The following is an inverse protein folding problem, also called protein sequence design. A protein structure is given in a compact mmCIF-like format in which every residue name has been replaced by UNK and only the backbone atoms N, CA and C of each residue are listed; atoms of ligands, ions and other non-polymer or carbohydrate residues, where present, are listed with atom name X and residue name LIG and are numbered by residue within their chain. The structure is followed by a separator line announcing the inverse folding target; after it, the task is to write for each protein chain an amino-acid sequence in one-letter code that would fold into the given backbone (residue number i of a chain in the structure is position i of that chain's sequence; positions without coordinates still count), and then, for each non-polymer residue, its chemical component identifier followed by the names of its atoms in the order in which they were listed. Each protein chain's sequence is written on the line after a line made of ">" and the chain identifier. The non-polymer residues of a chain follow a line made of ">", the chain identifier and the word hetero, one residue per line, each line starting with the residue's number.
data_IF_763234861066
#
_entry.id   IF_763234861066
#
_cell.length_a   1.000
_cell.length_b   1.000
_cell.length_c   1.000
_cell.angle_alpha   90.00
_cell.angle_beta   90.00
_cell.angle_gamma   90.00
#
_symmetry.space_group_name_H-M   'P 1'
#
loop_
_entity.id
_entity.type
_entity.pdbx_description
1 polymer ?
#
# COMPACT_ATOMS: atom_id res chain seq x y z
N UNK A 1 -1.55 -4.57 -24.47
CA UNK A 1 -1.38 -6.62 -23.76
C UNK A 1 -0.03 -6.06 -22.61
N UNK A 2 -0.80 -5.68 -21.35
CA UNK A 2 0.29 -5.34 -20.43
C UNK A 2 1.57 -6.01 -19.88
N UNK A 3 2.46 -6.04 -19.60
CA UNK A 3 3.01 -7.18 -19.01
C UNK A 3 2.10 -7.94 -18.22
N UNK A 4 2.48 -9.38 -17.76
CA UNK A 4 1.31 -9.88 -16.71
C UNK A 4 2.27 -9.11 -15.61
N UNK A 5 1.15 -8.83 -14.84
CA UNK A 5 1.69 -8.05 -13.26
C UNK A 5 1.46 -10.05 -12.65
N UNK A 6 2.79 -9.13 -11.84
CA UNK A 6 3.50 -10.30 -10.64
C UNK A 6 2.49 -10.29 -9.18
N UNK A 7 2.10 -9.21 -8.97
CA UNK A 7 1.16 -9.22 -8.20
C UNK A 7 0.02 -9.87 -7.94
N UNK A 8 -0.35 -11.13 -8.74
CA UNK A 8 -0.97 -12.24 -8.03
C UNK A 8 -0.27 -13.36 -8.45
N UNK A 9 -0.11 -13.84 -6.91
CA UNK A 9 0.59 -15.43 -6.51
C UNK A 9 0.39 -16.34 -5.77
N UNK A 10 0.22 -17.50 -5.69
CA UNK A 10 -0.60 -18.74 -5.17
C UNK A 10 0.58 -18.43 -3.79
N UNK A 11 0.00 -19.07 -2.45
CA UNK A 11 0.54 -19.00 -1.58
C UNK A 11 0.39 -20.23 -1.08
N UNK A 12 1.09 -20.80 0.39
CA UNK A 12 1.15 -22.17 0.90
C UNK A 12 0.12 -22.00 1.41
N UNK A 13 -0.58 -23.28 2.17
CA UNK A 13 -1.73 -23.90 2.74
C UNK A 13 -1.86 -23.33 4.27
N UNK A 14 -0.74 -23.32 5.20
CA UNK A 14 -0.27 -23.03 5.91
C UNK A 14 -0.40 -21.63 6.28
N UNK A 15 -0.22 -21.08 5.47
CA UNK A 15 -0.08 -19.17 5.38
C UNK A 15 -1.89 -18.61 5.38
N UNK A 16 -1.90 -17.91 6.51
CA UNK A 16 -3.04 -17.11 6.29
C UNK A 16 -2.73 -16.02 5.67
N UNK A 17 -4.54 -15.23 5.23
CA UNK A 17 -4.36 -14.16 4.27
C UNK A 17 -4.28 -12.70 4.80
N UNK A 18 -3.03 -12.65 5.90
CA UNK A 18 -2.66 -11.39 6.16
C UNK A 18 -1.39 -11.09 5.41
N UNK A 19 -1.50 -10.11 5.06
CA UNK A 19 -0.18 -9.47 4.13
C UNK A 19 0.40 -8.74 5.21
N UNK A 20 1.67 -8.99 4.99
CA UNK A 20 2.67 -8.04 5.98
C UNK A 20 4.24 -8.23 4.89
N UNK A 21 4.62 -6.78 5.05
CA UNK A 21 6.29 -6.97 4.72
C UNK A 21 7.19 -5.75 5.66
N UNK A 22 8.11 -6.39 6.51
CA UNK A 22 8.73 -5.10 7.14
C UNK A 22 9.19 -4.21 6.16
N UNK A 23 9.45 -4.20 5.13
CA UNK A 23 9.56 -3.12 4.08
C UNK A 23 8.41 -2.17 4.08
N UNK A 24 7.05 -1.96 5.11
CA UNK A 24 6.00 -1.10 4.70
C UNK A 24 6.45 0.27 5.68
N UNK A 25 7.32 0.01 6.48
CA UNK A 25 7.47 0.94 7.20
C UNK A 25 8.47 2.18 6.80
N UNK A 26 8.03 3.61 6.56
CA UNK A 26 8.47 4.23 6.03
C UNK A 26 9.73 4.76 7.07
N UNK A 27 10.82 5.18 7.01
CA UNK A 27 11.88 5.81 7.93
C UNK A 27 12.34 6.65 7.26
N UNK A 28 12.80 7.98 7.84
CA UNK A 28 13.38 9.24 7.51
C UNK A 28 14.81 9.60 8.39
N UNK A 29 15.51 8.46 8.37
CA UNK A 29 16.53 8.37 9.55
C UNK A 29 16.51 8.98 10.83
N UNK A 30 15.11 8.86 11.89
CA UNK A 30 14.35 9.40 13.06
C UNK A 30 13.60 10.78 12.65
N UNK A 31 13.80 11.56 11.34
CA UNK A 31 12.88 12.65 11.15
C UNK A 31 11.31 12.06 11.04
N UNK A 32 11.26 11.12 10.64
CA UNK A 32 9.57 10.68 10.97
C UNK A 32 8.79 10.71 12.58
N UNK A 33 9.66 11.08 13.64
CA UNK A 33 9.29 11.21 14.80
C UNK A 33 8.28 12.57 15.18
N UNK A 34 8.81 13.45 14.22
CA UNK A 34 8.39 14.88 14.51
C UNK A 34 7.06 14.79 13.66
N UNK A 35 6.35 13.40 13.31
CA UNK A 35 5.61 13.81 12.24
C UNK A 35 4.36 13.08 12.99
N UNK A 36 2.57 12.90 12.67
CA UNK A 36 1.56 12.53 13.98
C UNK A 36 1.39 11.13 13.50
N UNK A 37 1.46 11.11 12.09
CA UNK A 37 1.56 9.19 11.92
C UNK A 37 2.77 8.46 12.05
N UNK A 38 2.62 7.44 13.19
CA UNK A 38 3.70 6.45 12.99
C UNK A 38 3.68 5.70 12.30
N UNK A 39 4.88 5.96 11.51
CA UNK A 39 5.18 5.30 10.43
C UNK A 39 6.26 3.41 10.52
N UNK A 40 5.91 3.65 11.93
CA UNK A 40 5.98 1.98 12.55
C UNK A 40 4.21 0.97 12.99
N UNK A 41 3.39 2.22 12.67
CA UNK A 41 2.26 1.39 13.22
C UNK A 41 1.79 -0.43 12.92
N UNK A 42 2.63 -0.35 11.81
CA UNK A 42 2.40 -1.81 10.64
C UNK A 42 3.12 -2.75 11.54
N UNK A 43 4.59 -2.67 11.88
CA UNK A 43 5.28 -3.69 12.34
C UNK A 43 4.75 -3.63 14.02
N UNK A 44 4.25 -1.99 14.54
CA UNK A 44 4.09 -2.86 16.13
C UNK A 44 2.53 -3.79 16.47
N UNK A 45 2.00 -3.70 15.09
CA UNK A 45 0.42 -4.59 15.13
C UNK A 45 1.07 -5.53 15.20
N UNK A 46 2.33 -6.27 14.41
CA UNK A 46 2.09 -7.21 13.91
C UNK A 46 2.72 -8.07 14.75
N UNK A 47 4.19 -7.17 15.56
CA UNK A 47 5.34 -7.75 17.22
C UNK A 47 4.21 -7.91 18.17
N UNK A 48 2.78 -7.42 18.10
CA UNK A 48 2.11 -7.17 19.17
C UNK A 48 1.24 -8.96 19.04
N UNK A 49 0.62 -9.23 17.81
CA UNK A 49 -0.01 -9.79 17.48
C UNK A 49 1.03 -10.90 17.68
N UNK A 50 2.38 -11.27 17.22
CA UNK A 50 2.76 -12.47 17.58
C UNK A 50 3.56 -12.60 18.94
N UNK A 51 3.49 -11.43 19.91
CA UNK A 51 3.92 -11.23 21.16
C UNK A 51 2.80 -11.91 21.72
N UNK A 52 1.71 -11.76 21.65
CA UNK A 52 0.08 -12.21 21.87
C UNK A 52 0.12 -13.88 22.00
N UNK A 53 1.34 -14.29 20.87
CA UNK A 53 0.97 -15.82 20.33
C UNK A 53 -0.45 -16.02 19.44
N UNK A 54 -0.55 -15.16 18.54
CA UNK A 54 -1.88 -15.45 17.74
C UNK A 54 -1.52 -15.31 16.58
N UNK A 55 -0.35 -15.43 16.12
CA UNK A 55 0.22 -15.24 14.87
C UNK A 55 2.37 -15.65 14.61
N UNK A 56 2.48 -16.68 14.08
CA UNK A 56 3.83 -16.18 14.12
C UNK A 56 4.33 -15.72 12.52
N UNK A 57 5.91 -15.64 12.28
CA UNK A 57 5.58 -15.45 10.71
C UNK A 57 5.57 -16.01 10.16
N UNK A 58 5.46 -17.33 9.84
CA UNK A 58 5.06 -18.39 9.03
C UNK A 58 3.71 -18.53 8.76
N UNK A 59 2.87 -17.89 9.61
CA UNK A 59 1.38 -17.13 8.67
C UNK A 59 1.40 -15.99 7.65
N UNK A 60 2.14 -15.19 7.97
CA UNK A 60 2.18 -14.04 7.48
C UNK A 60 2.50 -13.94 5.51
N UNK A 61 2.52 -13.13 4.53
CA UNK A 61 1.93 -13.42 3.39
C UNK A 61 2.67 -12.02 3.02
N UNK A 62 3.80 -12.35 2.12
CA UNK A 62 5.08 -11.07 1.57
C UNK A 62 4.59 -10.88 0.83
N UNK A 63 4.08 -9.68 0.25
CA UNK A 63 3.09 -9.06 -1.27
C UNK A 63 5.05 -8.71 -1.97
N UNK A 64 4.15 -8.03 -3.74
CA UNK A 64 5.83 -7.58 -4.02
C UNK A 64 4.95 -6.40 -4.57
N UNK A 65 6.43 -5.38 -4.56
CA UNK A 65 5.98 -3.89 -5.07
C UNK A 65 5.42 -3.47 -6.23
N UNK A 66 4.64 -2.74 -6.67
CA UNK A 66 3.11 -2.51 -7.21
C UNK A 66 4.48 -1.91 -8.40
N UNK A 67 4.21 -2.47 -9.65
CA UNK A 67 5.19 -1.88 -10.83
C UNK A 67 4.84 -0.33 -11.50
N UNK A 68 4.99 0.25 -11.92
CA UNK A 68 4.98 1.16 -12.93
C UNK A 68 3.81 0.96 -13.92
N UNK A 69 3.81 -0.61 -14.36
CA UNK A 69 2.70 -0.43 -15.44
C UNK A 69 1.39 -0.68 -14.57
N UNK A 70 1.41 -1.68 -12.94
CA UNK A 70 0.03 -1.79 -12.58
C UNK A 70 -0.49 -0.51 -12.15
N UNK A 71 0.38 0.56 -11.77
CA UNK A 71 0.12 1.68 -11.16
C UNK A 71 -0.85 2.16 -12.37
N UNK A 72 0.03 2.07 -13.68
CA UNK A 72 -1.37 2.96 -14.96
C UNK A 72 -2.39 2.40 -15.08
N UNK A 73 -2.20 1.46 -14.28
CA UNK A 73 -4.01 0.80 -14.42
C UNK A 73 -5.16 2.15 -13.76
N UNK A 74 -4.66 2.54 -13.13
CA UNK A 74 -5.33 3.69 -11.44
C UNK A 74 -5.35 4.82 -11.88
N UNK A 75 -3.38 4.94 -12.22
CA UNK A 75 -3.14 6.37 -12.19
C UNK A 75 -2.79 6.98 -13.83
N UNK A 76 -3.40 8.72 -13.80
CA UNK A 76 -2.33 9.22 -15.16
C UNK A 76 -1.08 8.83 -15.18
N UNK A 77 -0.50 9.10 -16.16
CA UNK A 77 1.09 9.49 -16.84
C UNK A 77 1.98 10.33 -16.04
N UNK A 78 0.52 12.00 -16.11
CA UNK A 78 1.12 12.46 -15.32
C UNK A 78 1.29 12.49 -14.05
N UNK A 79 0.05 12.72 -13.39
CA UNK A 79 0.40 11.91 -12.06
C UNK A 79 1.59 11.67 -11.31
N UNK A 80 1.70 10.00 -11.72
CA UNK A 80 3.00 9.76 -11.68
C UNK A 80 4.85 10.25 -12.06
N UNK A 81 4.82 10.85 -12.89
CA UNK A 81 5.42 11.56 -13.40
C UNK A 81 5.94 12.81 -12.25
N UNK A 82 4.93 12.91 -11.95
CA UNK A 82 5.13 14.03 -10.62
C UNK A 82 5.84 13.73 -8.94
N UNK A 83 5.15 12.62 -8.90
CA UNK A 83 6.03 11.81 -7.62
C UNK A 83 7.31 11.75 -7.76
N UNK A 84 7.94 11.97 -9.22
CA UNK A 84 9.52 11.92 -9.18
C UNK A 84 10.10 13.40 -8.39
N UNK A 85 9.23 14.42 -7.92
CA UNK A 85 9.62 15.51 -7.48
C UNK A 85 9.62 15.62 -5.76
N UNK A 86 10.32 15.62 -4.88
CA UNK A 86 9.91 15.81 -3.78
C UNK A 86 9.27 16.66 -3.01
N UNK A 87 9.24 17.71 -3.74
CA UNK A 87 8.11 18.83 -2.59
C UNK A 87 6.74 18.34 -2.95
N UNK A 88 6.47 17.64 -4.47
CA UNK A 88 5.31 17.49 -4.67
C UNK A 88 4.47 16.14 -3.57
N UNK A 89 6.08 14.75 -3.29
CA UNK A 89 5.67 13.94 -2.58
C UNK A 89 5.46 14.75 -0.83
N UNK A 90 6.37 15.39 -0.54
CA UNK A 90 6.14 16.27 0.61
C UNK A 90 4.71 16.65 1.02
N UNK A 91 3.98 17.22 -0.11
CA UNK A 91 2.34 17.67 0.22
C UNK A 91 1.81 16.31 0.60
N UNK A 92 1.64 15.60 -0.31
CA UNK A 92 1.49 14.05 0.05
C UNK A 92 1.59 13.36 1.24
N UNK A 93 2.65 13.56 1.60
CA UNK A 93 2.84 12.75 3.24
C UNK A 93 2.77 13.61 4.19
N UNK A 94 2.19 14.73 4.14
CA UNK A 94 1.92 16.18 4.92
C UNK A 94 3.22 16.41 5.42
N UNK A 95 4.55 16.00 5.38
CA UNK A 95 5.87 16.26 6.00
C UNK A 95 6.49 17.00 5.26
N UNK A 96 6.47 18.60 5.31
CA UNK A 96 7.41 18.99 4.67
C UNK A 96 8.86 19.29 4.63
N UNK A 97 9.42 18.67 5.71
CA UNK A 97 11.02 18.11 5.70
C UNK A 97 11.12 17.32 4.46
N UNK A 98 10.36 16.65 4.35
CA UNK A 98 10.47 15.80 2.76
C UNK A 98 11.21 16.55 1.74
N UNK A 99 10.62 17.75 1.11
CA UNK A 99 11.24 18.58 0.24
C UNK A 99 12.25 19.03 0.69
N UNK A 100 13.13 18.83 1.18
CA UNK A 100 14.71 18.74 1.71
C UNK A 100 15.26 17.65 1.32
N UNK A 101 14.64 16.47 1.86
CA UNK A 101 15.56 15.28 1.62
C UNK A 101 15.90 15.07 -0.31
N UNK A 102 17.06 14.50 -0.57
CA UNK A 102 17.53 13.70 -1.03
C UNK A 102 16.18 13.03 -1.95
N UNK A 103 15.96 13.16 -3.63
CA UNK A 103 15.07 12.64 -4.19
C UNK A 103 15.62 11.38 -4.06
N UNK A 104 16.05 10.15 -3.89
CA UNK A 104 16.51 9.03 -3.84
C UNK A 104 16.32 8.59 -2.84
N UNK A 105 16.72 9.14 -1.64
CA UNK A 105 15.77 8.54 -0.30
C UNK A 105 14.53 9.02 -0.22
N UNK A 106 13.78 9.99 -0.88
CA UNK A 106 12.40 9.98 -0.83
C UNK A 106 11.46 8.84 -2.00
N UNK A 107 12.25 8.46 -3.16
CA UNK A 107 11.65 7.81 -3.89
C UNK A 107 11.85 6.11 -3.09
N UNK A 108 12.96 5.99 -2.50
CA UNK A 108 13.19 4.49 -1.42
C UNK A 108 12.56 4.65 -0.36
N UNK A 109 12.75 5.41 0.50
CA UNK A 109 12.00 5.28 1.43
C UNK A 109 10.94 5.18 2.29
N UNK A 110 10.31 6.21 1.44
CA UNK A 110 8.78 6.76 1.18
C UNK A 110 7.78 5.77 0.09
N UNK A 111 8.46 6.05 -1.13
CA UNK A 111 7.25 5.96 -2.42
C UNK A 111 7.24 4.44 -2.33
N UNK A 112 8.81 3.72 -2.03
CA UNK A 112 8.75 2.17 -2.68
C UNK A 112 8.14 1.32 -1.45
N UNK A 113 7.83 1.79 -0.07
CA UNK A 113 7.07 1.52 1.05
C UNK A 113 5.44 0.86 0.90
N UNK A 114 5.30 2.49 -0.02
CA UNK A 114 3.65 2.60 -0.45
C UNK A 114 2.92 2.06 -1.72
N UNK A 115 4.51 1.55 -2.69
CA UNK A 115 4.09 0.59 -3.59
C UNK A 115 4.15 -0.74 -3.36
N UNK A 116 4.82 -1.06 -2.27
CA UNK A 116 4.91 -2.69 -1.57
C UNK A 116 3.57 -2.78 -1.06
N UNK A 117 2.65 -1.82 -0.13
CA UNK A 117 1.88 -2.10 0.27
C UNK A 117 0.51 -1.69 -0.96
N UNK A 118 1.12 -0.91 -1.46
CA UNK A 118 -0.34 -1.22 -2.86
C UNK A 118 -0.13 -2.36 -3.15
N UNK A 119 0.89 -3.30 -3.43
CA UNK A 119 1.23 -4.66 -3.96
C UNK A 119 0.00 -5.44 -3.43
N UNK A 120 0.14 -5.50 -2.21
CA UNK A 120 -0.50 -5.71 -1.05
C UNK A 120 -1.52 -5.83 -1.01
N UNK A 121 -2.20 -4.76 -0.98
CA UNK A 121 -3.94 -4.57 -1.26
C UNK A 121 -4.18 -5.27 -2.59
N UNK A 122 -3.46 -5.50 -3.82
CA UNK A 122 -3.86 -6.18 -4.72
C UNK A 122 -4.12 -8.02 -4.14
N UNK A 123 -2.74 -7.97 -3.69
CA UNK A 123 -2.69 -9.35 -3.40
C UNK A 123 -3.73 -10.03 -2.27
N UNK A 124 -4.16 -9.11 -1.03
CA UNK A 124 -5.38 -9.17 -0.16
C UNK A 124 -6.50 -9.57 -0.97
N UNK A 125 -6.79 -8.42 -1.88
CA UNK A 125 -7.92 -8.57 -2.60
C UNK A 125 -8.44 -9.98 -3.50
N UNK A 126 -6.87 -10.85 -4.38
CA UNK A 126 -7.42 -12.10 -4.30
C UNK A 126 -7.52 -13.48 -2.94
N UNK A 127 -6.55 -12.49 -2.24
CA UNK A 127 -7.08 -14.27 -1.10
C UNK A 127 -7.93 -14.16 -0.54
N UNK A 128 -9.08 -13.09 -0.16
CA UNK A 128 -10.20 -12.63 -0.20
C UNK A 128 -10.94 -13.40 -0.86
N UNK A 129 -11.08 -13.65 -2.00
CA UNK A 129 -12.08 -14.74 -2.21
C UNK A 129 -11.62 -15.87 -2.54
N UNK A 130 -10.85 -16.36 -2.63
CA UNK A 130 -10.01 -17.52 -2.20
C UNK A 130 -10.26 -18.35 -0.63
N UNK A 131 -10.16 -17.32 0.24
CA UNK A 131 -10.32 -17.86 1.68
C UNK A 131 -10.96 -17.39 2.25
N UNK A 132 -12.40 -16.50 1.85
CA UNK A 132 -12.98 -15.56 2.32
C UNK A 132 -12.80 -14.66 3.05
N UNK A 133 -11.99 -14.31 3.87
CA UNK A 133 -11.02 -12.89 4.38
C UNK A 133 -9.56 -12.69 3.64
N UNK A 134 -9.18 -11.59 3.45
CA UNK A 134 -7.56 -11.12 4.13
C UNK A 134 -7.52 -9.76 4.45
N UNK A 135 -6.27 -9.22 5.12
CA UNK A 135 -5.72 -7.87 5.89
C UNK A 135 -5.23 -7.85 4.60
N UNK A 136 -4.90 -6.68 4.50
CA UNK A 136 -3.00 -5.86 4.55
C UNK A 136 -3.17 -4.80 5.75
N UNK A 137 -1.96 -5.01 5.91
CA UNK A 137 -2.32 -4.49 7.20
C UNK A 137 -1.57 -2.91 6.85
N UNK A 138 -0.55 -3.08 5.65
CA UNK A 138 -0.24 -1.65 5.51
C UNK A 138 -1.53 -0.56 4.78
N UNK A 139 -2.29 -1.32 4.07
CA UNK A 139 -3.05 -0.94 2.60
C UNK A 139 -4.20 0.74 3.35
N UNK A 140 -5.54 0.67 2.37
CA UNK A 140 -6.09 1.51 2.93
C UNK A 140 -6.13 3.03 2.21
N UNK A 141 -5.26 3.29 1.06
CA UNK A 141 -4.71 4.55 0.49
C UNK A 141 -6.28 5.49 0.36
N UNK A 142 -7.38 6.02 1.27
CA UNK A 142 -8.69 6.31 0.89
C UNK A 142 -8.23 7.76 -0.10
N UNK A 143 -7.25 8.67 0.94
CA UNK A 143 -6.99 9.86 0.23
C UNK A 143 -6.81 9.95 -1.47
N UNK A 144 -6.04 8.96 -1.56
CA UNK A 144 -5.56 8.83 -3.37
C UNK A 144 -6.45 8.91 -4.26
N UNK A 145 -6.80 9.57 -5.70
CA UNK A 145 -7.10 9.33 -7.09
C UNK A 145 -6.07 9.28 -7.75
N UNK A 146 -6.91 8.67 -9.20
CA UNK A 146 -5.84 8.75 -10.30
C UNK A 146 -5.56 9.78 -10.61
N UNK A 147 -5.37 10.93 -10.70
CA UNK A 147 -4.02 12.58 -10.99
C UNK A 147 -3.40 13.21 -9.50
N UNK A 148 -4.26 12.50 -8.27
CA UNK A 148 -3.83 13.47 -6.82
C UNK A 148 -3.49 12.44 -5.77
N UNK A 149 -2.85 12.31 -5.06
CA UNK A 149 -2.58 11.71 -3.67
C UNK A 149 -2.39 13.40 -2.43
N UNK A 150 -2.69 12.25 -1.44
CA UNK A 150 -2.76 13.74 -0.03
C UNK A 150 -3.15 12.72 0.75
N UNK A 151 -3.09 13.09 2.15
CA UNK A 151 -2.93 12.50 3.38
C UNK A 151 -2.52 10.95 3.32
N UNK A 152 -1.26 11.11 2.90
CA UNK A 152 -0.23 10.27 3.42
C UNK A 152 -0.57 9.01 2.40
N UNK A 153 -1.55 8.97 1.47
CA UNK A 153 -2.22 8.03 0.59
C UNK A 153 -1.25 9.03 -1.02
N UNK A 154 -0.17 8.38 -1.33
CA UNK A 154 -0.03 7.97 -2.87
C UNK A 154 -0.06 7.81 -4.02
N UNK A 155 -0.46 6.66 -3.40
CA UNK A 155 -0.69 5.48 -4.94
C UNK A 155 -2.99 5.31 -4.22
N UNK A 156 -3.20 4.69 -5.18
CA UNK A 156 -4.64 4.72 -5.30
C UNK A 156 -5.28 3.23 -5.27
N UNK A 157 -4.42 2.58 -3.96
CA UNK A 157 -4.23 0.94 -4.04
C UNK A 157 -5.75 0.49 -3.82
N UNK A 158 -6.80 0.67 -3.03
CA UNK A 158 -8.07 0.22 -3.19
C UNK A 158 -8.72 0.30 -4.36
N UNK A 159 -8.50 1.33 -4.84
CA UNK A 159 -9.15 1.03 -6.19
C UNK A 159 -8.16 0.19 -7.56
N UNK A 160 -7.19 0.28 -6.93
CA UNK A 160 -6.30 -0.47 -7.92
C UNK A 160 -6.77 -2.37 -7.50
N UNK A 161 -6.71 -2.72 -6.41
CA UNK A 161 -7.23 -3.84 -5.98
C UNK A 161 -8.35 -4.06 -6.43
N UNK A 162 -9.75 -3.10 -6.64
CA UNK A 162 -10.64 -3.78 -7.43
C UNK A 162 -10.80 -3.67 -8.81
N UNK A 163 -9.73 -2.39 -9.39
CA UNK A 163 -9.75 -2.80 -10.88
C UNK A 163 -9.02 -4.16 -11.12
N UNK A 164 -8.00 -4.53 -10.70
CA UNK A 164 -7.50 -5.94 -10.31
C UNK A 164 -8.34 -7.22 -10.83
N UNK A 165 -9.74 -7.01 -9.77
CA UNK A 165 -10.47 -7.96 -9.64
C UNK A 165 -11.17 -8.34 -10.72
N UNK A 166 -12.00 -6.63 -11.15
CA UNK A 166 -12.80 -6.46 -12.46
C UNK A 166 -11.64 -6.92 -13.65
N UNK A 167 -10.65 -6.67 -13.60
CA UNK A 167 -9.90 -7.25 -15.12
C UNK A 167 -9.74 -8.59 -15.36
N UNK A 168 -9.89 -9.14 -14.40
CA UNK A 168 -9.52 -11.10 -14.59
C UNK A 168 -11.27 -11.22 -13.88
N UNK A 169 -11.77 -10.66 -14.55
CA UNK A 169 -13.74 -10.92 -14.19
C UNK A 169 -13.73 -12.10 -13.05
N UNK A 170 -13.07 -11.77 -11.71
CA UNK A 170 -13.05 -12.60 -10.19
C UNK A 170 -14.49 -11.58 -10.11
N UNK A 171 -14.99 -10.51 -10.01
CA UNK A 171 -16.32 -9.70 -9.31
C UNK A 171 -16.84 -8.73 -10.20
N UNK A 172 -18.19 -8.55 -10.16
CA UNK A 172 -18.37 -7.56 -11.09
C UNK A 172 -18.89 -5.97 -10.38
N UNK A 173 -19.44 -6.46 -9.23
CA UNK A 173 -19.75 -5.22 -8.08
C UNK A 173 -18.38 -5.21 -7.10
N UNK A 174 -18.75 -4.09 -6.36
CA UNK A 174 -17.20 -4.17 -4.92
C UNK A 174 -18.48 -2.87 -4.43
N UNK A 175 -18.75 -3.17 -2.68
CA UNK A 175 -18.84 -1.72 -2.18
C UNK A 175 -17.69 -1.88 -0.83
N UNK A 176 -17.55 -0.85 -0.95
CA UNK A 176 -16.30 0.02 0.35
C UNK A 176 -17.04 0.46 1.51
N UNK A 177 -16.43 -0.10 2.24
CA UNK A 177 -16.85 0.55 3.37
C UNK A 177 -15.95 1.05 4.19
N UNK A 178 -15.79 2.58 4.21
CA UNK A 178 -14.89 2.99 5.01
C UNK A 178 -15.30 3.79 6.42
N UNK A 179 -14.50 3.31 7.19
CA UNK A 179 -14.84 3.74 9.08
C UNK A 179 -13.67 4.66 9.30
N UNK A 180 -12.67 4.92 8.53
CA UNK A 180 -11.66 6.20 8.92
C UNK A 180 -12.81 7.34 9.54
N UNK A 181 -11.87 7.96 10.54
CA UNK A 181 -12.78 8.77 10.81
C UNK A 181 -12.64 10.03 10.08
N UNK A 182 -11.82 9.93 9.14
CA UNK A 182 -11.12 11.48 8.46
C UNK A 182 -12.24 11.07 7.02
N UNK A 183 -12.85 11.78 6.29
CA UNK A 183 -13.74 11.89 5.27
C UNK A 183 -12.74 12.30 4.08
N UNK A 184 -13.12 11.17 3.06
CA UNK A 184 -12.41 11.62 1.67
C UNK A 184 -13.44 12.72 0.81
N UNK A 185 -12.56 13.61 0.56
CA UNK A 185 -13.18 14.98 -0.13
C UNK A 185 -12.57 15.00 -1.80
#
# INVERSE_FOLDING_TARGET
>A
MSSESKLYFDIREDQWPLVYDDNYNVSFLGLERFHVFDAKKWRNIIQYLKEAGLITEEHLVRPLEAQKSDLQIVHTRKYLKSLKWSPKVAVIAEVPVIALVPNILVQYAYLKPMRLQTGGSVLAGKLALERGWAINVGGGFHHCSGDRGGGFCPYADITLLIQFLVLHDLIQNAMIVDLDAHQCY
#
